data_IF_132435914563
#
_entry.id   IF_132435914563
#
_cell.length_a   1.000
_cell.length_b   1.000
_cell.length_c   1.000
_cell.angle_alpha   90.00
_cell.angle_beta   90.00
_cell.angle_gamma   90.00
#
_symmetry.space_group_name_H-M   'P 1'
#
loop_
_entity.id
_entity.type
_entity.pdbx_description
1 polymer ?
#
# COMPACT_ATOMS: atom_id res chain seq x y z
N UNK A 1 10.03 -4.62 3.40
CA UNK A 1 8.76 -3.94 4.31
C UNK A 1 9.70 -2.61 5.26
N UNK A 2 9.77 -1.89 5.87
CA UNK A 2 10.22 -1.27 6.90
C UNK A 2 9.81 -0.25 7.32
N UNK A 3 9.98 0.24 8.21
CA UNK A 3 9.25 1.08 10.02
C UNK A 3 10.94 2.08 10.26
N UNK A 4 10.98 3.74 10.01
CA UNK A 4 11.68 4.28 10.38
C UNK A 4 11.23 4.20 12.11
N UNK A 5 12.77 3.99 12.96
CA UNK A 5 12.25 4.40 14.49
C UNK A 5 13.09 5.45 15.40
N UNK A 6 12.39 6.57 15.22
CA UNK A 6 13.05 7.93 15.58
C UNK A 6 12.17 8.67 16.84
N UNK A 7 12.61 9.47 17.40
CA UNK A 7 11.71 10.18 17.95
C UNK A 7 11.21 11.28 17.32
N UNK A 8 9.94 11.97 17.39
CA UNK A 8 9.33 13.15 17.23
C UNK A 8 9.49 13.90 18.27
N UNK A 9 10.13 15.19 18.44
CA UNK A 9 10.57 16.34 18.91
C UNK A 9 9.65 17.14 19.00
N UNK A 10 8.18 17.26 19.86
CA UNK A 10 7.27 18.15 20.41
C UNK A 10 7.19 19.46 19.49
N UNK A 11 8.22 20.13 19.11
CA UNK A 11 8.66 20.85 18.96
C UNK A 11 9.64 21.47 17.36
N UNK A 12 9.86 19.98 16.54
CA UNK A 12 11.18 20.23 15.74
C UNK A 12 10.54 19.51 14.81
N UNK A 13 10.48 19.90 13.20
CA UNK A 13 9.95 19.03 12.08
C UNK A 13 11.47 18.10 11.70
N UNK A 14 12.31 18.07 12.40
CA UNK A 14 13.62 17.19 12.02
C UNK A 14 13.25 15.42 12.84
N UNK A 15 13.00 14.99 11.77
CA UNK A 15 13.05 13.04 11.91
C UNK A 15 14.67 13.27 12.74
N UNK A 16 14.45 13.00 13.73
CA UNK A 16 15.70 12.43 14.33
C UNK A 16 15.51 10.82 14.17
N UNK A 17 16.01 10.09 12.94
CA UNK A 17 15.99 8.58 13.43
C UNK A 17 17.06 7.88 13.27
N UNK A 18 16.99 7.21 14.67
CA UNK A 18 17.76 6.35 15.23
C UNK A 18 18.17 4.82 15.17
N UNK A 19 17.09 4.53 13.19
CA UNK A 19 17.72 3.40 12.63
C UNK A 19 16.43 3.05 12.14
N UNK A 20 16.26 1.68 11.46
CA UNK A 20 15.20 0.95 10.54
C UNK A 20 15.05 -0.09 11.78
N UNK A 21 13.65 -0.19 11.33
CA UNK A 21 12.50 -1.34 11.63
C UNK A 21 12.21 -2.75 10.72
N UNK A 22 13.26 -3.34 10.60
CA UNK A 22 13.02 -4.53 9.34
C UNK A 22 11.62 -5.28 9.48
N UNK A 23 10.75 -5.66 9.13
CA UNK A 23 10.06 -6.33 8.66
C UNK A 23 9.81 -7.23 7.46
N UNK A 24 10.74 -7.57 6.76
CA UNK A 24 11.08 -8.56 5.50
C UNK A 24 10.40 -9.99 5.90
N UNK A 25 10.49 -10.69 4.75
CA UNK A 25 10.54 -11.91 4.85
C UNK A 25 11.62 -12.88 4.81
N UNK A 26 12.85 -12.23 5.31
CA UNK A 26 14.51 -12.58 5.23
C UNK A 26 14.82 -12.89 6.48
N UNK A 27 15.78 -13.45 7.01
CA UNK A 27 16.09 -14.21 8.05
C UNK A 27 16.66 -13.30 9.13
N UNK A 28 17.09 -12.24 8.91
CA UNK A 28 17.41 -11.03 10.08
C UNK A 28 16.35 -10.18 10.14
N UNK A 29 15.02 -10.38 9.51
CA UNK A 29 13.66 -9.71 9.69
C UNK A 29 13.48 -9.82 11.56
N UNK A 30 12.87 -9.22 12.10
CA UNK A 30 12.77 -9.15 13.39
C UNK A 30 11.13 -9.99 13.25
N UNK A 31 10.00 -10.30 11.92
CA UNK A 31 9.24 -11.37 12.32
C UNK A 31 10.08 -12.77 12.13
N UNK A 32 10.93 -13.02 11.58
CA UNK A 32 11.51 -14.60 11.21
C UNK A 32 12.52 -15.15 12.62
N UNK A 33 12.85 -13.75 13.33
CA UNK A 33 13.48 -13.90 14.68
C UNK A 33 12.80 -13.99 16.10
N UNK A 34 11.47 -13.44 15.91
CA UNK A 34 10.80 -13.01 16.98
C UNK A 34 9.20 -13.41 16.58
N UNK A 35 8.98 -13.56 15.61
CA UNK A 35 7.44 -13.58 15.48
C UNK A 35 6.93 -14.42 16.10
N UNK A 36 7.62 -16.29 16.43
CA UNK A 36 6.72 -17.07 16.64
C UNK A 36 6.39 -17.05 18.40
N UNK A 37 7.54 -15.72 19.02
CA UNK A 37 6.94 -15.44 20.62
C UNK A 37 5.57 -15.47 20.76
N UNK A 38 5.06 -14.35 19.31
CA UNK A 38 3.94 -13.39 19.68
C UNK A 38 2.39 -15.07 19.35
N UNK A 39 3.26 -16.07 19.22
CA UNK A 39 2.36 -17.42 18.88
C UNK A 39 2.02 -17.83 17.27
N UNK A 40 1.91 -16.58 17.02
CA UNK A 40 2.39 -17.07 14.96
C UNK A 40 3.37 -15.62 14.43
N UNK A 41 3.87 -16.12 13.45
CA UNK A 41 4.66 -15.15 12.51
C UNK A 41 4.20 -14.70 11.06
N UNK A 42 2.95 -13.25 12.24
CA UNK A 42 2.34 -12.52 11.92
C UNK A 42 2.30 -11.24 12.18
N UNK A 43 1.96 -10.10 11.62
CA UNK A 43 1.78 -9.29 11.97
C UNK A 43 0.58 -8.11 11.27
N UNK A 44 -0.04 -7.21 11.50
CA UNK A 44 -0.96 -6.42 10.80
C UNK A 44 -0.42 -4.96 10.90
N UNK A 45 -0.58 -3.85 10.56
CA UNK A 45 -0.44 -2.58 10.47
C UNK A 45 -1.33 -1.91 10.06
N UNK A 46 -1.87 -0.27 10.73
CA UNK A 46 -2.55 0.94 10.45
C UNK A 46 -1.81 1.98 10.08
N UNK A 47 -1.37 2.03 8.86
CA UNK A 47 -0.80 3.38 8.81
C UNK A 47 -1.99 5.01 8.44
N UNK A 48 -1.40 5.88 9.74
CA UNK A 48 -2.19 7.12 9.23
C UNK A 48 -1.70 7.66 8.10
N UNK A 49 -2.40 8.86 7.54
CA UNK A 49 -1.73 9.80 6.63
C UNK A 49 -0.69 10.44 7.26
N UNK A 50 0.42 11.08 6.21
CA UNK A 50 1.75 11.83 6.99
C UNK A 50 1.21 12.77 7.66
N UNK A 51 0.24 13.41 6.67
CA UNK A 51 -0.81 14.86 7.11
C UNK A 51 -1.31 14.69 8.82
N UNK A 52 -1.87 13.47 8.93
CA UNK A 52 -2.85 13.44 10.00
C UNK A 52 -1.78 13.37 11.34
N UNK A 53 -1.66 14.67 12.28
CA UNK A 53 -0.65 14.73 13.20
C UNK A 53 -0.93 14.58 14.94
N UNK A 54 -2.89 14.44 15.08
CA UNK A 54 -3.90 13.91 15.92
C UNK A 54 -3.30 12.53 16.38
N UNK A 55 -2.59 11.69 15.74
CA UNK A 55 -3.23 10.23 16.39
C UNK A 55 -1.43 9.47 15.77
N UNK A 56 -1.75 7.97 16.10
CA UNK A 56 -0.09 7.16 15.88
C UNK A 56 -0.86 6.20 15.18
N UNK A 57 -0.31 5.83 14.01
CA UNK A 57 -0.38 4.48 13.65
C UNK A 57 -0.53 3.46 14.45
N UNK A 58 -0.87 2.30 13.83
CA UNK A 58 -0.80 0.97 15.14
C UNK A 58 0.06 -0.29 14.22
N UNK A 59 1.17 -0.56 14.68
CA UNK A 59 1.69 -2.13 14.32
C UNK A 59 1.25 -3.25 15.50
N UNK A 60 0.63 -4.46 15.31
CA UNK A 60 0.62 -5.50 16.07
C UNK A 60 1.33 -6.41 15.55
N UNK A 61 1.65 -7.49 17.14
CA UNK A 61 2.23 -8.38 16.00
C UNK A 61 1.38 -9.81 16.70
N UNK A 62 1.30 -11.17 16.09
CA UNK A 62 0.64 -12.00 17.04
C UNK A 62 -0.50 -12.45 16.00
N UNK A 63 -1.22 -13.01 16.59
CA UNK A 63 -2.20 -13.74 16.39
C UNK A 63 -3.94 -12.51 16.78
N UNK A 64 -4.27 -12.00 16.06
CA UNK A 64 -5.54 -11.40 16.36
C UNK A 64 -6.50 -12.30 16.93
N UNK A 65 -7.15 -11.48 17.84
CA UNK A 65 -7.84 -12.61 18.76
C UNK A 65 -9.40 -12.18 18.94
N UNK A 66 -9.50 -11.18 18.29
CA UNK A 66 -10.67 -10.79 17.57
C UNK A 66 -11.64 -11.53 17.45
N UNK A 67 -12.67 -11.73 17.51
CA UNK A 67 -13.80 -13.16 16.80
C UNK A 67 -14.33 -12.34 15.98
N UNK A 68 -15.16 -11.08 16.24
CA UNK A 68 -15.94 -10.08 15.32
C UNK A 68 -15.43 -9.15 13.92
N UNK A 69 -14.25 -9.96 13.05
CA UNK A 69 -13.96 -8.54 12.14
C UNK A 69 -14.51 -9.14 11.14
N UNK A 70 -15.90 -7.76 10.56
CA UNK A 70 -16.16 -8.00 9.22
C UNK A 70 -15.55 -7.20 8.53
N UNK A 71 -15.48 -7.99 6.98
CA UNK A 71 -14.95 -7.27 5.53
C UNK A 71 -13.52 -7.32 6.06
N UNK A 72 -12.73 -8.42 6.50
CA UNK A 72 -11.71 -8.78 5.93
C UNK A 72 -11.30 -9.40 5.06
N UNK A 73 -10.80 -9.00 3.96
CA UNK A 73 -10.24 -10.09 2.79
C UNK A 73 -8.86 -10.25 2.96
N UNK A 74 -8.61 -11.52 2.12
CA UNK A 74 -7.38 -12.57 2.28
C UNK A 74 -6.76 -12.71 1.00
N UNK A 75 -5.14 -12.63 0.42
CA UNK A 75 -4.77 -12.97 -0.47
C UNK A 75 -3.54 -13.85 -0.23
N UNK A 76 -3.57 -14.75 -1.30
CA UNK A 76 -2.63 -15.82 -0.81
C UNK A 76 -0.76 -14.88 -0.86
N UNK A 77 0.48 -14.71 -0.29
CA UNK A 77 1.43 -14.25 -0.66
C UNK A 77 2.21 -15.13 -1.58
N UNK A 78 3.00 -14.82 -2.39
CA UNK A 78 3.70 -15.92 -3.11
C UNK A 78 5.05 -15.71 -2.44
N UNK A 79 5.73 -16.87 -2.69
CA UNK A 79 7.03 -17.26 -2.39
C UNK A 79 7.74 -17.20 -3.68
N UNK A 80 8.69 -16.06 -3.81
CA UNK A 80 9.85 -15.79 -4.60
C UNK A 80 10.73 -15.00 -3.87
N UNK A 81 11.99 -15.18 -4.93
CA UNK A 81 13.37 -14.34 -4.60
C UNK A 81 13.39 -12.50 -5.26
N UNK A 82 14.07 -12.28 -4.46
CA UNK A 82 14.38 -12.42 -2.82
C UNK A 82 13.28 -12.30 -1.67
N UNK A 83 13.62 -13.10 -0.84
CA UNK A 83 13.10 -13.58 0.18
C UNK A 83 12.05 -12.24 1.12
N UNK A 84 13.04 -11.44 0.80
CA UNK A 84 12.27 -10.71 2.13
C UNK A 84 11.33 -9.50 1.72
N UNK A 85 10.70 -9.93 0.31
CA UNK A 85 9.68 -8.92 0.05
C UNK A 85 8.02 -9.56 0.13
N UNK A 86 7.36 -8.85 0.59
CA UNK A 86 5.96 -9.61 0.40
C UNK A 86 5.60 -9.66 -0.97
N UNK A 87 5.23 -10.44 -2.07
CA UNK A 87 4.56 -10.08 -3.32
C UNK A 87 3.27 -10.53 -3.19
N UNK A 88 2.63 -10.15 -3.85
CA UNK A 88 1.31 -10.92 -4.10
C UNK A 88 1.22 -10.52 -6.17
N UNK A 89 0.17 -11.35 -6.42
CA UNK A 89 -0.20 -11.69 -7.57
C UNK A 89 -1.34 -10.63 -7.84
N UNK A 90 -1.32 -9.41 -8.52
CA UNK A 90 -2.41 -8.54 -8.63
C UNK A 90 -2.80 -9.00 -10.24
N UNK A 91 -4.20 -9.31 -10.40
CA UNK A 91 -4.56 -9.87 -11.70
C UNK A 91 -4.73 -8.72 -12.73
N UNK A 92 -5.67 -7.58 -11.79
CA UNK A 92 -6.39 -6.53 -12.73
C UNK A 92 -6.13 -5.26 -11.84
N UNK A 93 -6.60 -4.11 -12.56
CA UNK A 93 -7.18 -2.75 -12.33
C UNK A 93 -7.91 -2.43 -13.08
N UNK A 94 -9.21 -2.30 -11.96
CA UNK A 94 -10.61 -2.03 -12.94
C UNK A 94 -10.84 -0.35 -12.79
N UNK A 95 -10.94 0.25 -13.72
CA UNK A 95 -11.11 1.84 -13.46
C UNK A 95 -12.48 1.73 -14.04
N UNK A 96 -13.66 2.52 -13.26
CA UNK A 96 -14.70 3.07 -14.00
C UNK A 96 -15.40 1.69 -14.66
N UNK A 97 -15.34 0.33 -14.28
CA UNK A 97 -15.54 -0.37 -15.13
C UNK A 97 -15.08 -1.52 -16.17
N UNK A 98 -13.80 -0.29 -16.82
CA UNK A 98 -12.34 -0.61 -17.46
C UNK A 98 -11.60 -1.64 -16.71
N UNK A 99 -11.03 -2.67 -17.39
CA UNK A 99 -10.18 -3.56 -16.77
C UNK A 99 -8.89 -3.99 -17.30
N UNK A 100 -7.49 -3.46 -16.68
CA UNK A 100 -6.51 -3.09 -17.11
C UNK A 100 -5.51 -3.91 -16.68
N UNK A 101 -5.31 -4.83 -17.81
CA UNK A 101 -4.20 -6.03 -17.34
C UNK A 101 -2.81 -5.99 -16.76
N UNK A 102 -1.65 -6.40 -15.93
CA UNK A 102 -0.63 -6.53 -15.60
C UNK A 102 0.04 -6.87 -17.50
N UNK A 103 1.20 -6.28 -17.65
CA UNK A 103 1.70 -6.66 -19.06
C UNK A 103 2.58 -7.92 -18.57
N UNK A 104 2.83 -8.75 -17.52
CA UNK A 104 3.57 -9.68 -17.46
C UNK A 104 2.93 -10.66 -16.28
N UNK A 105 3.63 -11.78 -15.96
CA UNK A 105 3.43 -12.97 -15.49
C UNK A 105 2.55 -12.72 -14.06
N UNK A 106 1.23 -12.92 -13.96
CA UNK A 106 0.76 -12.80 -12.73
C UNK A 106 0.88 -13.07 -11.35
N UNK A 107 1.87 -14.00 -11.30
CA UNK A 107 2.38 -14.51 -9.72
C UNK A 107 3.51 -13.81 -9.47
N UNK A 108 3.09 -12.94 -8.60
CA UNK A 108 4.23 -12.36 -7.96
C UNK A 108 4.61 -11.07 -8.52
N UNK A 109 3.66 -10.26 -9.07
CA UNK A 109 3.95 -9.37 -9.87
C UNK A 109 4.23 -7.67 -9.11
N UNK A 110 3.59 -7.70 -8.14
CA UNK A 110 3.72 -6.60 -7.13
C UNK A 110 4.33 -7.21 -5.95
N UNK A 111 4.82 -6.29 -4.88
CA UNK A 111 5.07 -5.99 -3.63
C UNK A 111 4.88 -5.18 -2.97
N UNK A 112 4.57 -5.60 -1.35
CA UNK A 112 3.41 -4.70 -0.39
C UNK A 112 4.80 -3.88 0.35
N UNK A 113 5.06 -2.88 -0.09
CA UNK A 113 6.32 -1.69 0.48
C UNK A 113 5.91 -0.99 1.27
N UNK A 114 6.26 -0.85 2.59
CA UNK A 114 5.58 0.59 3.60
C UNK A 114 7.08 1.34 3.32
N UNK A 115 8.15 0.90 2.66
CA UNK A 115 8.88 2.16 2.61
C UNK A 115 8.92 3.18 1.37
N UNK A 116 7.88 3.14 0.80
CA UNK A 116 7.91 3.66 -0.29
C UNK A 116 6.53 4.87 -0.21
N UNK A 117 6.33 6.39 -0.51
CA UNK A 117 5.72 6.72 -0.31
C UNK A 117 4.45 6.66 -1.35
N UNK A 118 4.82 6.47 -3.01
CA UNK A 118 3.54 6.39 -4.13
C UNK A 118 4.18 4.85 -4.08
N UNK A 119 2.73 4.05 -5.07
CA UNK A 119 2.89 3.04 -5.72
C UNK A 119 3.76 2.97 -7.16
N UNK A 120 4.74 2.24 -7.04
CA UNK A 120 5.31 2.30 -8.86
C UNK A 120 4.96 0.88 -9.52
N UNK A 121 4.56 1.22 -10.62
CA UNK A 121 4.49 0.00 -11.66
C UNK A 121 5.48 0.57 -12.59
N UNK A 122 5.31 -0.51 -13.70
CA UNK A 122 6.02 -0.58 -14.84
C UNK A 122 5.12 0.32 -15.52
N UNK A 123 6.24 1.21 -16.15
CA UNK A 123 6.09 2.06 -17.21
C UNK A 123 4.77 1.73 -18.25
N UNK A 124 5.06 1.03 -19.15
CA UNK A 124 3.89 0.16 -20.21
C UNK A 124 3.05 0.20 -19.17
N UNK A 125 2.55 -0.57 -18.01
CA UNK A 125 1.33 -0.69 -17.51
C UNK A 125 0.72 0.30 -16.67
N UNK A 126 1.59 1.62 -15.90
CA UNK A 126 1.20 3.11 -15.77
C UNK A 126 0.45 3.67 -16.64
N UNK A 127 1.28 3.62 -17.92
CA UNK A 127 0.65 4.01 -18.85
C UNK A 127 -1.12 3.54 -19.04
N UNK A 128 -1.20 2.68 -19.39
CA UNK A 128 -2.25 1.80 -19.40
C UNK A 128 -3.32 2.60 -18.62
N UNK A 129 -3.24 2.42 -17.35
CA UNK A 129 -3.41 3.02 -15.83
C UNK A 129 -3.87 4.01 -16.47
N UNK A 130 -3.61 5.16 -16.39
CA UNK A 130 -3.46 6.53 -16.87
C UNK A 130 -4.01 6.88 -17.82
N UNK A 131 -3.89 6.10 -18.92
CA UNK A 131 -5.18 6.20 -20.06
C UNK A 131 -6.40 5.83 -19.60
N UNK A 132 -6.64 4.93 -18.98
CA UNK A 132 -7.83 4.37 -18.68
C UNK A 132 -8.56 5.47 -17.42
N UNK A 133 -7.91 6.07 -16.45
CA UNK A 133 -7.96 7.19 -15.55
C UNK A 133 -8.66 8.37 -16.27
N UNK A 134 -7.90 8.64 -17.44
CA UNK A 134 -8.20 10.11 -18.32
C UNK A 134 -9.38 9.83 -18.61
N UNK A 135 -9.71 8.83 -19.67
CA UNK A 135 -11.56 8.31 -19.96
C UNK A 135 -11.85 8.61 -18.92
N UNK A 136 -11.88 8.11 -17.93
CA UNK A 136 -12.75 7.89 -16.82
C UNK A 136 -13.15 9.76 -16.04
N UNK A 137 -12.55 10.05 -16.25
CA UNK A 137 -12.20 11.87 -15.62
C UNK A 137 -13.15 12.57 -16.41
N UNK A 138 -12.21 12.32 -17.94
CA UNK A 138 -12.65 13.48 -18.89
C UNK A 138 -11.18 14.04 -18.80
N UNK A 139 -10.82 14.58 -20.45
CA UNK A 139 -9.33 14.85 -20.73
C UNK A 139 -9.14 16.46 -19.95
N UNK A 140 -10.65 17.19 -19.46
CA UNK A 140 -10.19 18.34 -20.03
C UNK A 140 -10.45 19.02 -18.71
N UNK A 141 -10.00 17.87 -17.41
CA UNK A 141 -10.09 18.46 -16.40
C UNK A 141 -8.02 17.66 -15.81
N UNK A 142 -7.41 17.82 -16.51
CA UNK A 142 -6.02 17.26 -16.04
C UNK A 142 -5.08 18.55 -16.90
N UNK A 143 -4.24 19.03 -15.87
CA UNK A 143 -2.62 19.59 -16.32
C UNK A 143 -1.97 18.61 -15.86
N UNK A 144 -1.53 18.40 -16.96
CA UNK A 144 -0.19 17.97 -17.36
C UNK A 144 0.82 18.84 -16.86
N UNK A 145 1.37 18.41 -15.74
CA UNK A 145 2.98 19.62 -15.60
C UNK A 145 4.02 18.75 -15.69
N UNK A 146 4.28 19.46 -16.67
CA UNK A 146 5.87 18.64 -17.41
C UNK A 146 6.97 18.31 -16.68
N UNK A 147 7.16 19.09 -15.27
CA UNK A 147 7.88 19.25 -14.57
C UNK A 147 8.34 17.81 -14.24
N UNK A 148 7.48 17.07 -13.84
CA UNK A 148 8.19 15.64 -12.97
C UNK A 148 7.20 14.50 -13.99
N UNK A 149 8.03 13.62 -14.32
CA UNK A 149 7.71 11.97 -14.76
C UNK A 149 6.65 11.51 -13.44
N UNK A 150 5.94 11.31 -14.64
CA UNK A 150 4.45 10.27 -14.32
C UNK A 150 3.88 10.84 -12.57
N UNK A 151 3.24 12.18 -12.60
CA UNK A 151 2.49 12.85 -11.97
C UNK A 151 1.37 13.69 -12.72
N UNK A 152 0.27 12.75 -12.71
CA UNK A 152 -1.31 13.41 -13.28
C UNK A 152 -1.67 14.30 -12.15
N UNK A 153 -1.52 15.68 -12.55
CA UNK A 153 -2.26 16.72 -11.55
C UNK A 153 -3.67 17.36 -11.87
N UNK A 154 -4.64 17.20 -11.33
CA UNK A 154 -5.65 17.77 -11.57
C UNK A 154 -6.38 19.41 -11.06
N UNK A 155 -7.21 20.13 -11.17
CA UNK A 155 -6.95 21.20 -10.89
C UNK A 155 -8.62 21.25 -9.56
N UNK A 156 -7.56 21.11 -8.29
CA UNK A 156 -9.15 21.07 -7.11
C UNK A 156 -10.21 21.99 -7.36
N UNK A 157 -11.17 21.76 -7.72
CA UNK A 157 -12.56 21.81 -7.36
C UNK A 157 -13.40 20.56 -7.50
N UNK A 158 -13.63 19.97 -5.89
CA UNK A 158 -14.18 18.75 -5.67
C UNK A 158 -14.25 17.42 -5.69
N UNK A 159 -12.52 17.24 -5.26
CA UNK A 159 -12.62 15.61 -5.10
C UNK A 159 -13.13 15.71 -4.01
N UNK A 160 -14.23 15.41 -3.17
CA UNK A 160 -14.66 14.87 -2.48
C UNK A 160 -14.86 13.35 -3.18
N UNK A 161 -13.80 12.17 -2.76
CA UNK A 161 -13.89 10.80 -3.29
C UNK A 161 -15.35 10.52 -2.93
N UNK A 162 -16.26 10.73 -3.71
CA UNK A 162 -17.79 9.81 -3.68
C UNK A 162 -17.96 8.22 -3.53
N UNK A 163 -17.37 7.91 -2.50
CA UNK A 163 -17.90 6.15 -2.35
C UNK A 163 -19.37 6.09 -2.83
N UNK A 164 -19.58 6.18 -4.32
CA UNK A 164 -20.36 5.80 -4.97
C UNK A 164 -20.73 3.98 -5.08
N UNK A 165 -21.59 3.46 -4.96
CA UNK A 165 -21.73 2.06 -4.77
C UNK A 165 -21.20 1.16 -5.80
N UNK A 166 -21.08 0.03 -5.64
CA UNK A 166 -20.98 -1.13 -6.57
C UNK A 166 -19.16 -1.33 -7.22
N UNK A 167 -18.22 -1.79 -5.82
CA UNK A 167 -16.79 -2.30 -6.18
C UNK A 167 -17.47 -3.69 -5.55
N UNK A 168 -17.50 -4.51 -6.61
CA UNK A 168 -17.09 -6.19 -5.97
C UNK A 168 -15.81 -6.05 -6.04
N UNK A 169 -15.72 -5.89 -5.01
CA UNK A 169 -14.17 -6.53 -3.60
C UNK A 169 -13.10 -6.42 -4.14
N UNK A 170 -12.18 -5.58 -5.24
CA UNK A 170 -11.33 -5.79 -6.53
C UNK A 170 -10.42 -4.38 -5.66
N UNK A 171 -9.69 -4.25 -5.07
CA UNK A 171 -8.73 -3.01 -4.93
C UNK A 171 -8.89 -1.82 -5.50
N UNK A 172 -9.31 -0.83 -5.08
CA UNK A 172 -9.35 0.68 -4.79
C UNK A 172 -7.77 0.93 -4.40
N UNK A 173 -6.95 1.80 -4.71
CA UNK A 173 -5.46 2.46 -4.11
C UNK A 173 -5.85 3.75 -4.45
N UNK A 174 -6.30 4.45 -2.78
CA UNK A 174 -5.49 5.59 -2.73
C UNK A 174 -6.56 5.89 -2.19
N UNK A 175 -6.21 5.60 0.09
CA UNK A 175 -6.57 6.40 0.78
C UNK A 175 -6.82 5.46 1.82
N UNK A 176 -5.56 5.91 2.95
CA UNK A 176 -5.15 5.02 4.25
C UNK A 176 -6.22 4.81 5.18
N UNK A 177 -7.13 3.90 4.99
CA UNK A 177 -7.86 3.26 5.91
C UNK A 177 -7.91 1.15 5.39
N UNK A 178 -6.83 0.95 5.17
CA UNK A 178 -6.45 -1.06 5.06
C UNK A 178 -5.24 -1.33 5.89
N UNK A 179 -6.43 -1.84 6.86
CA UNK A 179 -5.73 -2.86 8.06
C UNK A 179 -5.35 -4.04 7.00
N UNK A 180 -3.65 -3.85 6.96
CA UNK A 180 -2.82 -4.94 6.12
C UNK A 180 -2.39 -5.98 7.07
N UNK A 181 -3.16 -7.19 6.86
CA UNK A 181 -2.55 -8.18 7.76
C UNK A 181 -1.64 -9.20 6.80
N UNK A 182 -0.67 -9.32 7.13
CA UNK A 182 0.54 -10.42 6.80
C UNK A 182 1.00 -11.32 7.64
N UNK A 183 0.60 -12.96 6.92
CA UNK A 183 0.07 -13.80 7.44
C UNK A 183 1.65 -14.66 6.46
N UNK A 184 3.36 -15.42 7.28
CA UNK A 184 3.85 -16.55 6.72
C UNK A 184 4.03 -17.62 7.31
#
# INVERSE_FOLDING_TARGET
>A
MSFFIGTFPKQSLAIVDTGIFGLGGGPSSFISQHGAKFGKRKFSYCLLPFYYVQGSSKLKFGVDTQTNRTGIVTTSLVKKLPTTFYYLSLESVSINGKVVLPNESVFGNIIIDSGTTATFLKTSWYEKIQDALLEAIGAQSVVVMNAIPAQIVYTTFLCHFYMAPIINSQLCFVNFWLVIIVQL
#
